data_IF_955668803207
#
_entry.id   IF_955668803207
#
_cell.length_a   1.000
_cell.length_b   1.000
_cell.length_c   1.000
_cell.angle_alpha   90.00
_cell.angle_beta   90.00
_cell.angle_gamma   90.00
#
_symmetry.space_group_name_H-M   'P 1'
#
loop_
_entity.id
_entity.type
_entity.pdbx_description
1 polymer ?
#
# COMPACT_ATOMS: atom_id res chain seq x y z
N UNK A 1 -6.58 7.46 -6.76
CA UNK A 1 -7.08 7.95 -5.36
C UNK A 1 -6.05 8.72 -4.66
N UNK A 2 -6.45 9.55 -4.19
CA UNK A 2 -6.37 10.49 -3.68
C UNK A 2 -6.73 10.64 -2.10
N UNK A 3 -5.55 11.16 -0.98
CA UNK A 3 -6.30 11.27 0.29
C UNK A 3 -5.83 12.45 0.78
N UNK A 4 -6.34 12.98 1.35
CA UNK A 4 -5.73 14.55 2.33
C UNK A 4 -5.24 14.22 3.69
N UNK A 5 -3.85 14.44 3.64
CA UNK A 5 -3.37 14.18 4.95
C UNK A 5 -2.99 15.48 6.39
N UNK A 6 -3.39 16.51 5.11
CA UNK A 6 -3.51 17.91 6.34
C UNK A 6 -4.28 17.89 7.38
N UNK A 7 -3.93 18.48 7.96
CA UNK A 7 -5.38 19.25 9.03
C UNK A 7 -6.72 19.39 8.88
N UNK A 8 -7.82 18.21 9.04
CA UNK A 8 -7.95 18.17 10.51
C UNK A 8 -7.70 16.67 10.83
N UNK A 9 -6.51 15.93 10.39
CA UNK A 9 -5.85 14.89 10.40
C UNK A 9 -5.38 14.62 11.55
N UNK A 10 -5.20 13.43 12.21
CA UNK A 10 -4.85 12.85 13.34
C UNK A 10 -3.38 12.19 12.86
N UNK A 11 -2.39 12.36 14.31
CA UNK A 11 -1.52 11.32 13.82
C UNK A 11 -1.53 9.97 13.71
N UNK A 12 -1.18 8.97 12.89
CA UNK A 12 -1.51 7.53 12.39
C UNK A 12 -3.20 7.61 12.07
N UNK A 13 -3.86 8.35 11.73
CA UNK A 13 -5.27 8.57 11.16
C UNK A 13 -4.53 7.44 9.55
N UNK A 14 -5.55 6.31 9.38
CA UNK A 14 -5.12 5.83 8.27
C UNK A 14 -6.15 5.44 7.57
N UNK A 15 -5.47 5.98 5.91
CA UNK A 15 -6.84 5.11 4.83
C UNK A 15 -6.34 4.01 5.01
N UNK A 16 -7.54 3.48 4.44
CA UNK A 16 -7.19 1.68 3.56
C UNK A 16 -7.82 1.81 2.09
N UNK A 17 -7.01 1.16 1.20
CA UNK A 17 -7.62 0.87 0.00
C UNK A 17 -6.86 -0.47 -0.48
N UNK A 18 -8.18 -1.44 -0.78
CA UNK A 18 -7.94 -2.84 -1.13
C UNK A 18 -8.44 -2.97 -2.51
N UNK A 19 -7.55 -3.59 -2.91
CA UNK A 19 -8.03 -4.49 -4.46
C UNK A 19 -9.13 -5.44 -3.92
N UNK A 20 -10.47 -6.02 -4.30
CA UNK A 20 -10.70 -6.94 -5.35
C UNK A 20 -9.75 -8.25 -4.48
N UNK A 21 -10.45 -9.52 -4.70
CA UNK A 21 -9.92 -10.79 -4.18
C UNK A 21 -9.30 -11.14 -5.60
N UNK A 22 -7.62 -10.88 -5.33
CA UNK A 22 -6.89 -11.67 -6.68
C UNK A 22 -6.74 -12.84 -6.76
N UNK A 23 -6.87 -14.10 -7.87
CA UNK A 23 -6.84 -15.48 -7.59
C UNK A 23 -5.43 -15.56 -7.81
N UNK A 24 -4.73 -16.52 -6.90
CA UNK A 24 -3.02 -16.60 -7.22
C UNK A 24 -2.92 -17.65 -8.44
N UNK A 25 -1.70 -16.87 -9.37
CA UNK A 25 -1.32 -17.18 -10.70
C UNK A 25 0.11 -17.42 -10.13
N UNK A 26 0.55 -19.34 -9.96
CA UNK A 26 1.69 -19.62 -9.79
C UNK A 26 2.45 -19.42 -8.48
N UNK A 27 3.60 -19.17 -8.33
CA UNK A 27 4.52 -18.62 -7.29
C UNK A 27 4.88 -17.28 -7.16
N UNK A 28 4.27 -16.48 -7.75
CA UNK A 28 4.78 -14.68 -7.78
C UNK A 28 4.11 -14.40 -8.63
N UNK A 29 3.96 -13.40 -8.34
CA UNK A 29 2.63 -12.11 -8.91
C UNK A 29 3.48 -11.08 -8.96
N UNK A 30 3.49 -9.78 -9.91
CA UNK A 30 3.96 -8.73 -9.72
C UNK A 30 2.58 -7.76 -9.58
N UNK A 31 2.76 -6.99 -8.51
CA UNK A 31 1.78 -5.33 -8.45
C UNK A 31 2.78 -4.66 -9.07
N UNK A 32 1.96 -3.78 -9.50
CA UNK A 32 2.70 -2.61 -10.17
C UNK A 32 1.24 -1.25 -10.12
N UNK A 33 2.21 -0.24 -9.63
CA UNK A 33 1.39 0.72 -9.48
C UNK A 33 2.32 2.08 -9.35
N UNK A 34 1.47 3.32 -9.69
CA UNK A 34 2.33 4.67 -9.26
C UNK A 34 1.74 5.13 -7.65
N UNK A 35 2.51 6.11 -7.36
CA UNK A 35 2.33 6.71 -6.02
C UNK A 35 3.21 8.17 -6.21
N UNK A 36 2.43 9.30 -5.58
CA UNK A 36 3.06 10.55 -5.08
C UNK A 36 2.62 10.59 -3.82
N UNK A 37 3.90 11.14 -3.35
CA UNK A 37 4.17 11.42 -2.06
C UNK A 37 5.08 12.56 -1.31
N UNK A 38 3.97 13.88 -1.11
CA UNK A 38 4.72 14.82 -0.68
C UNK A 38 4.02 15.88 -0.18
N UNK A 39 4.84 16.67 0.77
CA UNK A 39 4.22 17.12 1.87
C UNK A 39 4.35 17.30 3.33
N UNK A 40 4.74 18.09 4.20
CA UNK A 40 4.70 17.68 5.49
C UNK A 40 3.96 16.97 6.70
N UNK A 41 2.58 16.63 6.33
CA UNK A 41 1.53 15.84 6.68
C UNK A 41 1.90 14.27 6.22
N UNK A 42 2.53 14.38 5.42
CA UNK A 42 2.37 12.61 4.75
C UNK A 42 3.49 11.83 5.79
N UNK A 43 2.93 10.82 6.47
CA UNK A 43 3.80 9.46 7.20
C UNK A 43 4.23 8.63 6.28
N UNK A 44 3.48 7.55 5.93
CA UNK A 44 3.94 5.96 5.22
C UNK A 44 3.15 5.50 4.69
N UNK A 45 2.99 5.30 3.46
CA UNK A 45 2.21 3.73 2.29
C UNK A 45 2.96 3.00 2.89
N UNK A 46 2.20 2.15 2.90
CA UNK A 46 2.61 0.60 3.08
C UNK A 46 1.34 -0.64 2.19
N UNK A 47 2.28 -1.45 1.53
CA UNK A 47 1.26 -1.94 1.10
C UNK A 47 1.52 -3.73 1.63
N UNK A 48 0.55 -4.50 1.46
CA UNK A 48 0.49 -5.63 1.87
C UNK A 48 -0.23 -6.26 1.19
N UNK A 49 -0.21 -7.78 1.40
CA UNK A 49 -0.98 -8.87 1.12
C UNK A 49 -2.23 -9.11 2.04
N UNK A 50 -3.70 -9.65 1.82
CA UNK A 50 -4.24 -10.11 3.09
C UNK A 50 -5.00 -11.32 2.51
N UNK A 51 -5.14 -12.19 3.62
CA UNK A 51 -5.49 -13.48 2.99
C UNK A 51 -6.51 -14.05 5.10
N UNK A 52 -7.45 -13.94 4.46
CA UNK A 52 -8.63 -14.41 5.23
C UNK A 52 -8.44 -13.28 6.31
N UNK A 53 -9.05 -11.75 6.14
CA UNK A 53 -8.86 -10.54 6.67
C UNK A 53 -7.58 -10.37 8.07
N UNK A 54 -6.43 -11.12 7.81
CA UNK A 54 -5.16 -11.26 8.06
C UNK A 54 -4.24 -10.50 7.08
N UNK A 55 -3.83 -9.42 7.43
CA UNK A 55 -2.38 -8.73 6.83
C UNK A 55 -1.14 -9.41 6.67
N UNK A 56 -0.59 -9.44 6.00
CA UNK A 56 0.76 -9.66 5.68
C UNK A 56 1.96 -8.68 6.86
N UNK A 57 2.69 -9.05 6.83
CA UNK A 57 4.04 -8.01 6.79
C UNK A 57 4.24 -7.21 5.72
N UNK A 58 4.48 -6.07 5.22
CA UNK A 58 4.60 -4.96 4.35
C UNK A 58 5.50 -5.65 3.34
N UNK A 59 4.71 -5.51 2.33
CA UNK A 59 5.97 -6.14 1.18
C UNK A 59 6.00 -5.22 0.61
N UNK A 60 6.03 -3.67 0.54
CA UNK A 60 6.86 -2.28 -0.22
C UNK A 60 6.30 -1.48 1.45
N UNK A 61 7.12 -0.81 1.41
CA UNK A 61 6.94 0.40 2.36
C UNK A 61 7.39 2.08 1.87
N UNK A 62 7.29 3.04 2.26
CA UNK A 62 7.76 4.13 2.02
C UNK A 62 6.96 5.29 3.10
N UNK A 63 8.29 6.20 3.67
CA UNK A 63 7.89 7.17 4.45
C UNK A 63 8.23 8.13 3.82
N UNK A 64 7.40 9.42 4.66
CA UNK A 64 8.25 10.73 4.02
C UNK A 64 7.73 11.12 3.18
N UNK A 65 7.69 12.90 2.30
CA UNK A 65 8.35 13.08 1.36
C UNK A 65 9.12 12.22 0.72
N UNK A 66 8.82 12.04 -0.46
CA UNK A 66 9.97 11.79 -1.26
C UNK A 66 10.08 13.15 -2.52
N UNK A 67 9.35 12.89 -3.40
CA UNK A 67 9.14 14.37 -4.25
C UNK A 67 8.11 14.91 -5.19
N UNK A 68 7.96 16.04 -5.55
CA UNK A 68 6.51 16.48 -6.13
C UNK A 68 6.50 16.24 -7.75
N UNK A 69 6.75 14.62 -7.56
CA UNK A 69 6.72 13.68 -8.96
C UNK A 69 5.92 12.71 -9.01
N UNK A 70 5.67 12.15 -9.40
CA UNK A 70 4.97 10.40 -10.02
C UNK A 70 5.89 9.42 -9.73
N UNK A 71 6.27 8.72 -9.23
CA UNK A 71 6.86 7.29 -8.92
C UNK A 71 6.45 5.69 -9.28
N UNK A 72 6.55 5.23 -10.02
CA UNK A 72 6.34 3.92 -10.41
C UNK A 72 7.17 2.84 -9.59
N UNK A 73 6.43 2.32 -8.72
CA UNK A 73 6.53 0.80 -8.48
C UNK A 73 6.44 -0.41 -8.44
N UNK A 74 6.97 -1.59 -8.76
CA UNK A 74 7.25 -2.59 -9.28
C UNK A 74 7.61 -3.85 -7.88
N UNK A 75 6.16 -4.27 -7.82
CA UNK A 75 6.53 -5.02 -6.53
C UNK A 75 6.39 -6.61 -6.83
N UNK A 76 7.47 -7.61 -6.59
CA UNK A 76 7.25 -9.14 -6.28
C UNK A 76 6.40 -9.22 -5.37
N UNK A 77 5.24 -9.91 -5.25
CA UNK A 77 4.39 -10.88 -4.12
C UNK A 77 4.99 -12.28 -4.16
N UNK A 78 5.13 -13.05 -3.26
CA UNK A 78 5.57 -14.19 -3.30
C UNK A 78 4.25 -15.08 -2.59
N UNK A 79 3.85 -15.73 -2.72
CA UNK A 79 2.10 -15.69 -2.50
C UNK A 79 2.39 -17.28 -1.56
N UNK A 80 2.33 -17.97 -0.77
CA UNK A 80 2.90 -18.98 -0.31
C UNK A 80 1.46 -19.81 -0.41
N UNK A 81 1.26 -20.84 -1.35
CA UNK A 81 0.14 -21.50 -1.28
C UNK A 81 -1.18 -21.55 -1.67
N UNK A 82 -0.83 -20.89 -3.47
CA UNK A 82 -2.27 -20.88 -4.41
C UNK A 82 -3.28 -20.46 -3.81
N UNK A 83 -3.27 -19.68 -2.78
CA UNK A 83 -4.47 -18.72 -1.95
C UNK A 83 -5.00 -17.57 -2.29
N UNK A 84 -6.25 -17.09 -2.50
CA UNK A 84 -6.70 -16.17 -3.21
C UNK A 84 -6.36 -15.03 -1.79
N UNK A 85 -6.20 -13.94 -2.05
CA UNK A 85 -5.63 -12.53 -1.60
C UNK A 85 -6.29 -11.49 -1.93
N UNK A 86 -6.47 -10.11 -1.05
CA UNK A 86 -6.30 -8.75 -1.50
C UNK A 86 -5.06 -8.33 -1.16
N UNK A 87 -4.72 -7.12 -1.99
CA UNK A 87 -3.27 -6.48 -2.20
C UNK A 87 -4.13 -5.29 -1.28
N UNK A 88 -3.61 -4.85 0.10
CA UNK A 88 -4.03 -3.68 0.92
C UNK A 88 -2.69 -2.67 1.10
N UNK A 89 -3.52 -0.92 0.11
CA UNK A 89 -2.58 0.08 0.69
C UNK A 89 -3.33 0.54 1.91
N UNK A 90 -2.21 0.98 2.95
CA UNK A 90 -2.38 1.53 3.92
C UNK A 90 -1.48 2.67 4.03
N UNK A 91 -2.40 4.03 4.27
CA UNK A 91 -1.63 5.53 4.49
C UNK A 91 -1.44 5.90 5.11
N UNK A 92 -0.57 6.76 6.33
CA UNK A 92 -0.71 7.43 7.55
C UNK A 92 -0.79 8.84 7.37
N UNK A 93 -1.35 9.96 8.28
CA UNK A 93 -1.14 11.26 8.30
C UNK A 93 0.01 11.10 9.47
N UNK A 94 1.02 12.31 9.74
CA UNK A 94 1.79 12.73 10.53
C UNK A 94 0.61 13.40 12.09
#
# INVERSE_FOLDING_TARGET
>A
MFIETSSPRQPNDTARLESPLVPPKGNAQCIRFWYHMYGPDINTLNVYTMINNVLSRPVWSRTGTVDNQWHFQAVDLTTTGGTVFKVTYLVQAY
#
